data_IF_610502976045
#
_entry.id   IF_610502976045
#
_cell.length_a   1.000
_cell.length_b   1.000
_cell.length_c   1.000
_cell.angle_alpha   90.00
_cell.angle_beta   90.00
_cell.angle_gamma   90.00
#
_symmetry.space_group_name_H-M   'P 1'
#
loop_
_entity.id
_entity.type
_entity.pdbx_description
1 polymer ?
#
# COMPACT_ATOMS: atom_id res chain seq x y z
N UNK A 1 -53.75 -20.74 -48.30
CA UNK A 1 -52.90 -21.12 -47.04
C UNK A 1 -51.48 -20.34 -47.00
N UNK A 2 -51.84 -19.08 -47.52
CA UNK A 2 -51.06 -17.86 -47.66
C UNK A 2 -50.92 -16.20 -47.38
N UNK A 3 -51.51 -16.42 -45.91
CA UNK A 3 -52.22 -14.57 -45.16
C UNK A 3 -51.20 -14.67 -43.82
N UNK A 4 -50.58 -15.10 -43.61
CA UNK A 4 -49.98 -14.73 -42.16
C UNK A 4 -48.44 -14.71 -41.44
N UNK A 5 -47.71 -14.61 -42.86
CA UNK A 5 -46.38 -13.99 -42.81
C UNK A 5 -45.84 -12.95 -42.97
N UNK A 6 -47.13 -12.03 -43.18
CA UNK A 6 -46.80 -10.73 -43.38
C UNK A 6 -46.79 -9.59 -42.22
N UNK A 7 -47.49 -9.93 -41.30
CA UNK A 7 -48.05 -9.16 -39.60
C UNK A 7 -46.89 -9.26 -38.81
N UNK A 8 -46.25 -10.25 -38.83
CA UNK A 8 -44.95 -10.70 -38.17
C UNK A 8 -43.59 -9.19 -38.21
N UNK A 9 -43.74 -8.60 -39.30
CA UNK A 9 -42.20 -7.89 -39.81
C UNK A 9 -42.26 -6.57 -39.12
N UNK A 10 -43.25 -6.11 -38.73
CA UNK A 10 -43.98 -4.45 -38.60
C UNK A 10 -43.96 -4.47 -37.39
N UNK A 11 -44.17 -5.42 -36.06
CA UNK A 11 -43.55 -5.51 -34.65
C UNK A 11 -42.30 -5.15 -34.52
N UNK A 12 -41.15 -5.77 -35.27
CA UNK A 12 -39.19 -5.94 -34.95
C UNK A 12 -39.28 -4.71 -34.92
N UNK A 13 -39.90 -3.54 -35.51
CA UNK A 13 -38.90 -2.37 -36.10
C UNK A 13 -39.72 -0.60 -35.32
N UNK A 14 -41.01 -0.87 -34.09
CA UNK A 14 -41.22 0.22 -33.44
C UNK A 14 -40.24 0.96 -33.04
N UNK A 15 -40.31 1.99 -33.49
CA UNK A 15 -39.60 3.48 -33.61
C UNK A 15 -39.24 3.33 -31.59
N UNK A 16 -40.45 2.58 -31.14
CA UNK A 16 -40.34 3.33 -29.48
C UNK A 16 -39.42 2.48 -29.32
N UNK A 17 -39.23 1.30 -29.41
CA UNK A 17 -38.38 0.01 -29.28
C UNK A 17 -36.89 0.43 -29.38
N UNK A 18 -36.68 1.25 -30.31
CA UNK A 18 -35.36 1.78 -30.71
C UNK A 18 -35.20 2.72 -29.62
N UNK A 19 -35.65 3.56 -29.23
CA UNK A 19 -35.91 4.70 -28.40
C UNK A 19 -35.69 4.06 -26.83
N UNK A 20 -36.07 3.45 -26.77
CA UNK A 20 -36.13 2.75 -25.54
C UNK A 20 -34.91 1.77 -25.31
N UNK A 21 -34.23 1.42 -26.11
CA UNK A 21 -32.84 0.80 -26.42
C UNK A 21 -31.68 1.14 -26.26
N UNK A 22 -32.03 2.81 -26.72
CA UNK A 22 -31.23 3.67 -26.33
C UNK A 22 -30.79 3.96 -25.26
N UNK A 23 -32.04 4.58 -24.31
CA UNK A 23 -31.70 5.16 -23.40
C UNK A 23 -31.48 3.70 -22.19
N UNK A 24 -31.42 2.42 -22.08
CA UNK A 24 -31.36 1.34 -21.31
C UNK A 24 -29.48 1.46 -21.80
N UNK A 25 -29.23 1.53 -23.23
CA UNK A 25 -27.28 1.30 -23.14
C UNK A 25 -26.73 2.56 -22.36
N UNK A 26 -27.16 3.80 -22.40
CA UNK A 26 -26.45 4.56 -21.75
C UNK A 26 -26.77 4.94 -20.45
N UNK A 27 -27.73 4.39 -19.81
CA UNK A 27 -28.27 4.00 -18.63
C UNK A 27 -26.90 3.06 -18.37
N UNK A 28 -26.73 1.93 -18.60
CA UNK A 28 -26.07 0.85 -18.37
C UNK A 28 -24.35 1.52 -18.67
N UNK A 29 -24.13 1.81 -19.67
CA UNK A 29 -22.87 2.52 -19.62
C UNK A 29 -22.83 3.87 -18.35
N UNK A 30 -23.67 4.70 -18.29
CA UNK A 30 -23.61 5.49 -17.34
C UNK A 30 -23.26 4.65 -16.03
N UNK A 31 -23.83 3.61 -15.40
CA UNK A 31 -23.91 2.15 -14.30
C UNK A 31 -21.84 2.37 -14.37
N UNK A 32 -21.65 1.74 -15.80
CA UNK A 32 -20.82 1.00 -16.46
C UNK A 32 -19.61 2.29 -15.89
N UNK A 33 -19.79 3.31 -16.30
CA UNK A 33 -18.24 4.45 -16.32
C UNK A 33 -18.51 4.91 -14.94
N UNK A 34 -19.46 5.00 -14.48
CA UNK A 34 -19.50 5.15 -12.48
C UNK A 34 -18.75 4.30 -11.57
N UNK A 35 -19.18 3.23 -12.16
CA UNK A 35 -18.45 1.73 -11.29
C UNK A 35 -16.28 2.05 -12.11
N UNK A 36 -16.15 2.65 -13.08
CA UNK A 36 -15.24 2.97 -13.40
C UNK A 36 -14.38 4.12 -13.09
N UNK A 37 -15.21 5.44 -12.53
CA UNK A 37 -14.72 6.12 -11.84
C UNK A 37 -14.69 5.65 -10.04
N UNK A 38 -15.41 4.98 -9.75
CA UNK A 38 -14.93 4.68 -8.11
C UNK A 38 -13.59 3.44 -8.39
N UNK A 39 -12.44 3.80 -8.65
CA UNK A 39 -11.61 3.23 -8.58
C UNK A 39 -11.12 2.48 -7.35
N UNK A 40 -10.48 1.70 -6.70
CA UNK A 40 -10.10 0.61 -5.89
C UNK A 40 -8.85 2.27 -5.34
N UNK A 41 -9.46 2.44 -4.19
CA UNK A 41 -8.62 3.41 -3.47
C UNK A 41 -7.65 2.49 -3.18
N UNK A 42 -6.25 3.33 -3.06
CA UNK A 42 -4.90 2.80 -2.82
C UNK A 42 -5.10 2.41 -1.34
N UNK A 43 -4.78 0.70 -1.46
CA UNK A 43 -4.50 0.52 0.00
C UNK A 43 -3.14 0.81 0.85
N UNK A 44 -3.12 1.52 1.43
CA UNK A 44 -1.81 2.44 2.11
C UNK A 44 -1.15 1.52 3.08
N UNK A 45 -0.06 1.01 1.99
CA UNK A 45 1.02 -0.24 2.27
C UNK A 45 1.87 0.36 3.18
N UNK A 46 1.76 0.10 4.77
CA UNK A 46 2.64 0.12 5.52
C UNK A 46 4.50 0.08 4.74
N UNK A 47 5.39 1.43 4.93
CA UNK A 47 6.26 0.65 4.84
C UNK A 47 7.39 0.46 5.60
N UNK A 48 7.92 -0.86 5.19
CA UNK A 48 8.96 -1.23 5.86
C UNK A 48 9.96 -0.67 6.28
N UNK A 49 10.20 -0.89 7.77
CA UNK A 49 11.83 -0.10 8.19
C UNK A 49 12.08 -0.98 8.88
N UNK A 50 13.61 -1.19 8.75
CA UNK A 50 14.68 -2.04 9.08
C UNK A 50 15.18 -1.10 10.34
N UNK A 51 15.11 -1.80 11.59
CA UNK A 51 15.48 -0.91 13.13
C UNK A 51 16.13 -1.79 13.68
N UNK A 52 17.33 -1.38 13.70
CA UNK A 52 18.65 -2.13 14.82
C UNK A 52 18.93 -1.66 16.46
N UNK A 53 18.66 -2.82 16.98
CA UNK A 53 19.18 -2.85 18.32
C UNK A 53 20.26 -3.71 19.04
N UNK A 54 21.32 -2.70 19.86
CA UNK A 54 22.61 -3.54 19.95
C UNK A 54 22.85 -4.05 21.21
N UNK A 55 21.91 -4.26 22.02
CA UNK A 55 22.24 -4.93 23.55
C UNK A 55 20.80 -4.87 23.80
N UNK A 56 20.40 -5.88 24.63
CA UNK A 56 19.11 -6.01 25.63
C UNK A 56 19.84 -5.62 27.18
N UNK A 57 18.68 -4.50 27.14
CA UNK A 57 18.90 -3.20 28.57
C UNK A 57 17.25 -2.42 28.18
N UNK A 58 17.27 -1.64 29.64
CA UNK A 58 15.99 -1.09 30.09
C UNK A 58 16.54 0.00 28.77
N UNK A 59 17.29 0.64 28.59
CA UNK A 59 17.60 1.80 27.29
C UNK A 59 16.49 1.59 26.35
N UNK A 60 16.69 0.24 25.85
CA UNK A 60 16.06 -0.07 24.03
C UNK A 60 14.64 -0.72 24.31
N UNK A 61 14.19 -0.45 25.77
CA UNK A 61 12.54 -1.05 25.83
C UNK A 61 11.23 -0.49 25.04
N UNK A 62 11.91 0.97 24.59
CA UNK A 62 10.60 2.01 24.06
C UNK A 62 10.70 1.35 22.90
N UNK A 63 11.32 0.59 22.05
CA UNK A 63 11.41 -0.14 20.79
C UNK A 63 10.62 -1.33 20.44
N UNK A 64 10.58 -2.05 21.70
CA UNK A 64 10.10 -2.91 22.14
C UNK A 64 8.70 -2.86 21.83
N UNK A 65 8.26 -1.70 23.43
CA UNK A 65 6.90 -1.40 23.51
C UNK A 65 6.46 -1.11 22.37
N UNK A 66 7.21 0.00 21.63
CA UNK A 66 6.67 0.59 20.60
C UNK A 66 6.01 -0.34 19.25
N UNK A 67 6.62 -1.41 19.24
CA UNK A 67 6.38 -2.52 17.91
C UNK A 67 5.10 -3.21 18.51
N UNK A 68 5.32 -3.95 19.61
CA UNK A 68 4.13 -4.32 20.63
C UNK A 68 2.86 -3.70 20.86
N UNK A 69 2.87 -2.21 20.73
CA UNK A 69 1.50 -1.62 20.91
C UNK A 69 1.31 -1.23 19.19
N UNK A 70 1.87 -1.79 18.16
CA UNK A 70 1.95 -0.89 17.04
C UNK A 70 1.83 0.30 16.54
N UNK A 71 2.74 1.63 17.22
CA UNK A 71 2.59 2.64 17.92
C UNK A 71 3.57 3.26 16.39
N UNK A 72 4.41 2.47 15.52
CA UNK A 72 4.85 2.17 14.23
C UNK A 72 3.88 2.46 13.31
N UNK A 73 2.62 1.51 13.06
CA UNK A 73 1.99 1.31 12.18
C UNK A 73 1.04 2.89 12.07
N UNK A 74 0.99 3.40 13.51
CA UNK A 74 -0.51 4.81 13.32
C UNK A 74 0.39 5.87 12.35
N UNK A 75 2.14 5.65 11.99
CA UNK A 75 3.21 6.35 11.29
C UNK A 75 3.09 5.88 10.03
N UNK A 76 2.07 4.34 9.76
CA UNK A 76 2.42 4.31 8.58
C UNK A 76 3.60 3.48 8.01
N UNK A 77 4.10 2.65 9.29
CA UNK A 77 5.75 2.22 9.24
C UNK A 77 5.01 0.36 9.95
N UNK A 78 5.52 -0.26 9.34
CA UNK A 78 6.20 -1.86 9.27
C UNK A 78 7.70 -2.10 9.91
N UNK A 79 7.72 -1.76 11.18
CA UNK A 79 9.34 -1.99 11.70
C UNK A 79 9.38 -3.44 12.18
N UNK A 80 10.41 -3.79 11.44
CA UNK A 80 11.28 -5.09 11.54
C UNK A 80 12.63 -4.70 12.50
N UNK A 81 12.17 -4.86 13.61
CA UNK A 81 13.42 -5.25 14.86
C UNK A 81 14.31 -5.81 14.79
N UNK A 82 15.62 -5.92 14.76
CA UNK A 82 16.65 -6.45 14.89
C UNK A 82 17.66 -6.53 15.79
N UNK A 83 18.18 -7.53 16.31
CA UNK A 83 19.19 -7.49 17.46
C UNK A 83 20.57 -7.29 16.85
N UNK A 84 21.57 -7.32 16.79
CA UNK A 84 22.64 -7.20 16.36
C UNK A 84 23.90 -6.54 17.09
N UNK A 85 24.88 -7.15 17.37
CA UNK A 85 25.64 -6.56 18.30
C UNK A 85 27.02 -6.27 17.76
N UNK A 86 27.51 -5.43 18.10
CA UNK A 86 28.52 -5.28 18.30
C UNK A 86 28.49 -3.46 16.98
N UNK A 87 29.50 -2.88 16.80
CA UNK A 87 29.63 -1.46 16.20
C UNK A 87 29.80 -1.85 15.11
N UNK A 88 31.05 -2.72 14.47
CA UNK A 88 31.52 -3.09 13.26
C UNK A 88 30.32 -3.27 11.89
N UNK A 89 29.98 -4.64 12.90
CA UNK A 89 28.81 -5.19 11.81
C UNK A 89 27.28 -4.15 11.51
N UNK A 90 26.95 -3.43 12.49
CA UNK A 90 26.04 -2.73 12.57
C UNK A 90 26.14 -1.42 11.94
N UNK A 91 27.22 -0.91 12.06
CA UNK A 91 27.68 0.17 10.72
C UNK A 91 28.10 -0.26 9.55
N UNK A 92 27.93 -1.52 9.38
CA UNK A 92 28.37 -1.74 7.87
C UNK A 92 27.27 -1.79 7.53
N UNK A 93 26.29 -2.61 8.16
CA UNK A 93 24.59 -2.87 7.59
C UNK A 93 24.30 -1.72 6.77
N UNK A 94 24.35 -0.56 8.08
CA UNK A 94 23.48 0.70 7.44
C UNK A 94 24.22 1.29 6.55
N UNK A 95 25.49 1.58 6.41
CA UNK A 95 26.30 1.71 5.35
C UNK A 95 25.73 1.46 3.47
N UNK A 96 25.46 -0.24 3.50
CA UNK A 96 25.19 -0.82 2.75
C UNK A 96 23.50 -0.39 2.37
N UNK A 97 22.94 0.23 3.23
CA UNK A 97 21.41 0.08 3.03
C UNK A 97 20.82 -1.42 3.83
N UNK A 98 21.17 -1.80 4.38
CA UNK A 98 20.74 -3.20 4.75
C UNK A 98 19.50 -3.14 5.76
N UNK A 99 19.99 -1.88 6.95
CA UNK A 99 18.84 -1.14 7.83
C UNK A 99 18.94 -0.09 7.84
N UNK A 100 17.87 0.87 8.04
CA UNK A 100 17.50 2.51 7.83
C UNK A 100 18.06 2.79 8.98
N UNK A 101 17.84 2.25 10.06
CA UNK A 101 18.12 2.75 11.66
C UNK A 101 18.87 2.05 12.94
N UNK A 102 20.00 2.68 13.30
CA UNK A 102 20.22 1.80 14.76
C UNK A 102 20.21 2.65 15.86
N UNK A 103 19.58 2.45 16.74
CA UNK A 103 19.94 2.37 18.04
C UNK A 103 20.79 1.66 18.78
N UNK A 104 21.61 2.88 19.55
CA UNK A 104 22.90 1.91 20.49
C UNK A 104 23.22 2.90 21.11
N UNK A 105 24.43 2.57 22.10
CA UNK A 105 24.84 3.27 23.13
C UNK A 105 26.08 4.37 22.13
N UNK A 106 25.67 5.29 22.67
CA UNK A 106 26.51 6.72 21.37
C UNK A 106 28.23 6.54 21.66
N UNK A 107 28.37 6.36 22.55
CA UNK A 107 30.18 6.14 22.92
C UNK A 107 30.81 5.45 21.59
N UNK A 108 30.08 4.37 21.25
CA UNK A 108 30.55 3.29 20.22
C UNK A 108 30.57 4.15 18.90
N UNK A 109 29.77 5.15 19.10
CA UNK A 109 28.99 5.63 17.12
C UNK A 109 29.58 7.04 16.96
N UNK A 110 29.92 7.94 18.05
CA UNK A 110 30.60 9.10 17.76
C UNK A 110 32.01 9.30 17.14
N UNK A 111 32.57 8.13 16.76
CA UNK A 111 33.87 7.92 16.34
C UNK A 111 33.26 7.84 14.74
N UNK A 112 32.39 6.65 14.46
CA UNK A 112 31.64 6.77 13.60
C UNK A 112 31.70 7.93 12.39
N UNK A 113 30.43 8.67 13.57
CA UNK A 113 29.90 10.30 12.73
C UNK A 113 31.13 10.99 12.13
N UNK A 114 31.70 11.11 12.90
CA UNK A 114 33.23 11.98 12.30
C UNK A 114 34.01 11.78 10.89
N UNK A 115 33.62 10.27 10.54
CA UNK A 115 34.22 9.83 9.47
C UNK A 115 33.06 10.27 7.84
N UNK A 116 31.84 10.11 8.35
CA UNK A 116 31.11 11.00 6.96
C UNK A 116 31.15 12.40 6.58
N UNK A 117 31.88 12.73 6.29
CA UNK A 117 32.08 13.72 4.97
C UNK A 117 30.83 13.91 3.78
N UNK A 118 30.41 15.18 4.19
CA UNK A 118 29.51 15.46 3.03
C UNK A 118 29.80 16.21 1.97
#
# INVERSE_FOLDING_TARGET
MLRTTLLRRSEIDNPLDRRQARVTIITILGYLLLALWLGPFPAYSLEKVSAVYTSISGGYAPLWVGKEKQAFEQYGLDIHLIYMRGTIPTSAALANGEIEFIQAGASTYIPYAAHFHW
#
